data_IF_956941983570
#
_entry.id   IF_956941983570
#
_cell.length_a   1.000
_cell.length_b   1.000
_cell.length_c   1.000
_cell.angle_alpha   90.00
_cell.angle_beta   90.00
_cell.angle_gamma   90.00
#
_symmetry.space_group_name_H-M   'P 1'
#
loop_
_entity.id
_entity.type
_entity.pdbx_description
1 polymer ?
#
# COMPACT_ATOMS: atom_id res chain seq x y z
N UNK A 1 -6.89 16.76 0.27
CA UNK A 1 -5.77 16.53 0.46
C UNK A 1 -5.41 14.72 0.71
N UNK A 2 -5.23 14.12 -0.15
CA UNK A 2 -5.32 12.31 -0.50
C UNK A 2 -4.37 11.86 -0.06
N UNK A 3 -4.18 11.32 1.01
CA UNK A 3 -2.79 10.42 1.53
C UNK A 3 -3.03 8.92 1.76
N UNK A 4 -2.35 8.51 0.74
CA UNK A 4 -2.28 6.91 0.30
C UNK A 4 -1.01 6.58 0.44
N UNK A 5 -0.44 5.32 0.69
CA UNK A 5 0.85 5.20 1.47
C UNK A 5 1.34 4.96 0.52
N UNK A 6 3.11 4.59 0.21
CA UNK A 6 4.07 4.66 -0.92
C UNK A 6 4.84 3.88 0.03
N UNK A 7 5.42 2.48 -1.45
CA UNK A 7 6.22 2.06 -1.14
C UNK A 7 7.16 1.43 -1.93
N UNK A 8 7.98 1.15 -1.73
CA UNK A 8 8.98 0.36 -3.11
C UNK A 8 9.44 -0.47 -2.86
N UNK A 9 9.47 -2.11 -3.92
CA UNK A 9 9.99 -3.33 -3.31
C UNK A 9 11.37 -3.69 -4.24
N UNK A 10 12.32 -4.08 -4.20
CA UNK A 10 13.09 -4.55 -4.83
C UNK A 10 13.52 -6.45 -4.58
N UNK A 11 13.97 -7.00 -5.78
CA UNK A 11 13.65 -8.43 -5.52
C UNK A 11 15.46 -8.67 -5.67
N UNK A 12 16.05 -9.10 -5.24
CA UNK A 12 17.24 -10.26 -4.89
C UNK A 12 16.99 -11.55 -4.18
N UNK A 13 17.01 -12.77 -3.74
CA UNK A 13 16.85 -13.75 -2.78
C UNK A 13 18.58 -13.31 -2.20
N UNK A 14 17.96 -13.72 -0.55
CA UNK A 14 17.13 -13.98 0.40
C UNK A 14 17.14 -12.76 0.71
N UNK A 15 15.96 -12.05 0.49
CA UNK A 15 15.04 -11.06 0.97
C UNK A 15 15.78 -9.87 1.80
N UNK A 16 16.28 -8.97 0.51
CA UNK A 16 16.79 -7.62 1.13
C UNK A 16 15.15 -6.86 0.10
N UNK A 17 14.48 -6.75 1.00
CA UNK A 17 13.23 -6.12 0.68
C UNK A 17 13.49 -4.36 1.08
N UNK A 18 13.76 -3.24 0.23
CA UNK A 18 14.02 -1.83 0.77
C UNK A 18 13.17 -1.46 0.46
N UNK A 19 11.91 -1.10 1.77
CA UNK A 19 10.96 0.08 1.32
C UNK A 19 11.27 1.40 1.73
N UNK A 20 11.32 2.15 0.45
CA UNK A 20 11.24 3.32 0.17
C UNK A 20 10.21 4.82 0.94
N UNK A 21 10.35 5.14 1.38
CA UNK A 21 9.56 6.31 1.67
C UNK A 21 9.76 7.52 1.85
N UNK A 22 9.19 8.56 0.59
CA UNK A 22 9.22 9.78 0.48
C UNK A 22 9.28 11.23 1.16
N UNK A 23 8.34 10.93 2.80
CA UNK A 23 7.99 11.37 3.49
C UNK A 23 8.37 10.14 5.17
N UNK A 24 8.85 10.68 5.85
CA UNK A 24 9.55 9.85 7.19
C UNK A 24 8.31 9.16 7.77
N UNK A 25 9.27 8.75 8.71
CA UNK A 25 8.46 7.52 10.14
C UNK A 25 7.52 6.63 9.25
N UNK A 26 7.77 5.29 9.66
CA UNK A 26 6.26 4.45 9.18
C UNK A 26 5.50 4.36 9.79
N UNK A 27 4.42 4.23 9.48
CA UNK A 27 3.35 4.46 9.91
C UNK A 27 2.93 5.77 10.22
N UNK A 28 2.91 7.06 9.57
CA UNK A 28 2.78 8.27 9.89
C UNK A 28 1.30 8.38 10.90
N UNK A 29 1.07 8.94 11.47
CA UNK A 29 -0.79 9.59 12.13
C UNK A 29 -1.34 10.02 11.18
N UNK A 30 -0.78 10.40 10.56
CA UNK A 30 -1.78 11.72 8.96
C UNK A 30 -2.56 10.12 8.81
N UNK A 31 -3.77 9.70 8.39
CA UNK A 31 -4.74 9.25 7.71
C UNK A 31 -6.14 8.69 8.63
N UNK A 32 -7.20 8.87 7.81
CA UNK A 32 -8.25 8.46 8.64
C UNK A 32 -8.35 6.99 7.96
N UNK A 33 -9.67 6.38 8.58
CA UNK A 33 -9.98 5.16 8.51
C UNK A 33 -10.07 4.15 7.16
N UNK A 34 -9.55 3.08 7.28
CA UNK A 34 -9.33 2.06 5.59
C UNK A 34 -10.91 1.38 6.38
N UNK A 35 -11.00 0.40 5.04
CA UNK A 35 -12.01 -0.97 5.02
C UNK A 35 -11.48 -1.99 4.08
N UNK A 36 -10.83 -2.81 5.09
CA UNK A 36 -10.38 -3.98 4.77
C UNK A 36 -11.89 -4.88 3.73
N UNK A 37 -11.85 -4.96 2.78
CA UNK A 37 -12.97 -6.46 2.28
C UNK A 37 -12.44 -7.45 2.56
N UNK A 38 -13.18 -8.59 2.75
CA UNK A 38 -13.36 -9.80 2.58
C UNK A 38 -12.16 -10.43 1.89
N UNK A 39 -11.81 -9.93 0.61
CA UNK A 39 -10.39 -10.48 -0.32
C UNK A 39 -9.48 -9.98 0.10
N UNK A 40 -9.57 -8.95 1.11
CA UNK A 40 -7.88 -8.19 1.39
C UNK A 40 -7.89 -9.14 2.64
N UNK A 41 -8.60 -9.31 3.90
CA UNK A 41 -8.74 -9.98 5.05
C UNK A 41 -8.02 -11.62 4.54
N UNK A 42 -8.94 -12.10 3.38
CA UNK A 42 -8.23 -13.49 2.96
C UNK A 42 -6.87 -13.80 2.84
N UNK A 43 -6.02 -12.56 2.51
CA UNK A 43 -4.44 -12.45 1.87
C UNK A 43 -4.26 -12.00 3.43
N UNK A 44 -4.21 -11.70 4.19
CA UNK A 44 -3.77 -11.03 5.20
C UNK A 44 -4.20 -12.51 6.16
N UNK A 45 -4.64 -13.50 5.88
CA UNK A 45 -4.89 -14.50 7.11
C UNK A 45 -3.64 -15.90 6.13
N UNK A 46 -3.37 -15.83 4.88
CA UNK A 46 -2.21 -16.20 4.69
C UNK A 46 -0.96 -16.51 4.57
N UNK A 47 -0.62 -14.79 5.16
CA UNK A 47 0.05 -14.27 5.68
C UNK A 47 0.27 -14.86 7.27
N UNK A 48 -0.98 -14.78 7.96
CA UNK A 48 -0.73 -15.14 9.14
C UNK A 48 -1.03 -13.58 10.05
N UNK A 49 -1.23 -12.85 9.67
CA UNK A 49 -1.65 -11.19 10.05
C UNK A 49 -2.65 -10.56 10.43
N UNK A 50 -3.76 -11.56 10.02
CA UNK A 50 -5.59 -10.94 10.14
C UNK A 50 -5.50 -11.12 11.51
N UNK A 51 -5.43 -11.76 12.51
CA UNK A 51 -5.70 -12.56 13.84
C UNK A 51 -5.31 -10.54 14.61
N UNK A 52 -3.90 -10.11 14.16
CA UNK A 52 -3.40 -9.21 14.76
C UNK A 52 -4.70 -7.43 14.34
N UNK A 53 -4.91 -7.84 12.69
CA UNK A 53 -5.60 -7.20 12.38
C UNK A 53 -7.18 -7.27 13.08
N UNK A 54 -7.90 -7.90 13.69
CA UNK A 54 -9.15 -8.14 13.78
C UNK A 54 -8.95 -7.68 15.84
N UNK A 55 -8.19 -8.00 16.30
CA UNK A 55 -8.10 -7.62 17.92
C UNK A 55 -7.92 -5.90 18.22
N UNK A 56 -7.10 -5.48 16.67
CA UNK A 56 -7.08 -4.00 16.38
C UNK A 56 -8.72 -3.19 16.09
N UNK A 57 -9.62 -4.00 15.66
CA UNK A 57 -10.96 -3.85 15.25
C UNK A 57 -12.45 -4.10 15.90
N UNK A 58 -13.28 -3.62 15.86
CA UNK A 58 -14.39 -3.90 16.37
C UNK A 58 -15.44 -4.42 14.88
N UNK A 59 -16.23 -5.43 15.81
CA UNK A 59 -16.77 -5.96 14.04
C UNK A 59 -17.65 -4.97 13.88
N UNK A 60 -18.23 -4.76 12.85
CA UNK A 60 -19.36 -4.15 12.34
C UNK A 60 -20.94 -4.95 12.20
N UNK A 61 -21.77 -4.30 12.62
CA UNK A 61 -23.45 -4.80 12.63
C UNK A 61 -23.80 -4.32 11.33
N UNK A 62 -25.25 -3.33 11.30
CA UNK A 62 -25.81 -3.16 10.69
C UNK A 62 -25.32 -1.76 9.79
N UNK A 63 -25.88 -1.56 8.35
CA UNK A 63 -25.61 -0.71 8.06
C UNK A 63 -26.95 0.37 7.98
N UNK A 64 -26.69 1.52 8.39
CA UNK A 64 -27.90 2.52 8.43
C UNK A 64 -27.59 3.72 7.62
N UNK A 65 -28.52 4.32 6.61
CA UNK A 65 -28.94 5.29 5.72
C UNK A 65 -29.26 6.28 6.39
N UNK A 66 -29.12 7.66 6.55
CA UNK A 66 -29.35 8.50 7.37
C UNK A 66 -29.66 9.47 6.43
N UNK A 67 -30.74 10.81 6.51
CA UNK A 67 -30.91 11.75 6.06
C UNK A 67 -29.73 12.91 6.71
N UNK A 68 -29.84 13.99 6.42
CA UNK A 68 -29.03 15.15 7.05
C UNK A 68 -29.96 15.46 8.25
N UNK A 69 -31.00 15.47 8.50
CA UNK A 69 -31.77 14.76 9.63
C UNK A 69 -31.70 14.04 10.78
N UNK A 70 -30.91 13.19 10.34
CA UNK A 70 -30.76 12.02 10.86
C UNK A 70 -31.75 10.60 11.02
N UNK A 71 -32.83 10.90 10.57
CA UNK A 71 -33.61 10.30 10.14
C UNK A 71 -33.19 9.29 9.11
N UNK A 72 -33.55 7.44 9.70
CA UNK A 72 -33.43 6.38 9.18
C UNK A 72 -34.25 6.15 7.57
N UNK A 73 -33.40 6.04 6.59
CA UNK A 73 -34.69 5.44 5.46
C UNK A 73 -34.60 4.51 4.98
N UNK A 74 -33.20 4.28 5.59
CA UNK A 74 -33.11 2.26 4.67
C UNK A 74 -31.92 1.99 5.82
N UNK A 75 -31.87 0.50 5.99
CA UNK A 75 -31.25 -0.22 7.11
C UNK A 75 -31.02 -1.58 6.49
N UNK A 76 -29.85 -1.98 6.63
CA UNK A 76 -29.58 -3.24 6.25
C UNK A 76 -28.30 -4.22 6.99
N UNK A 77 -28.49 -5.56 6.37
CA UNK A 77 -27.27 -6.79 7.28
C UNK A 77 -26.50 -6.43 6.16
N UNK A 78 -25.52 -5.77 5.64
CA UNK A 78 -24.97 -5.80 4.55
C UNK A 78 -23.57 -6.40 5.29
N UNK A 79 -22.91 -6.04 6.24
CA UNK A 79 -21.58 -6.92 7.08
C UNK A 79 -22.14 -8.31 7.05
N UNK A 80 -23.36 -8.70 7.97
CA UNK A 80 -23.36 -10.22 8.08
C UNK A 80 -23.52 -10.91 6.66
N UNK A 81 -24.31 -10.30 6.06
CA UNK A 81 -24.77 -10.64 4.34
C UNK A 81 -23.45 -11.23 3.74
N UNK A 82 -22.26 -10.56 3.89
CA UNK A 82 -20.92 -9.98 2.95
C UNK A 82 -20.03 -11.32 3.46
N UNK A 83 -19.93 -11.37 5.07
CA UNK A 83 -19.39 -12.18 5.76
C UNK A 83 -20.08 -13.85 5.52
N UNK A 84 -21.55 -13.95 5.19
CA UNK A 84 -21.92 -15.17 5.01
C UNK A 84 -21.75 -15.70 3.12
N UNK A 85 -21.48 -15.34 1.94
CA UNK A 85 -21.13 -15.27 0.98
C UNK A 85 -19.95 -15.08 1.07
N UNK A 86 -18.81 -14.31 1.56
CA UNK A 86 -17.46 -14.30 1.36
C UNK A 86 -16.59 -14.64 1.82
N UNK A 87 -17.09 -15.43 3.32
CA UNK A 87 -16.15 -16.27 4.34
C UNK A 87 -15.42 -15.33 4.70
N UNK A 88 -15.37 -14.01 4.70
CA UNK A 88 -14.62 -12.91 5.45
C UNK A 88 -15.46 -11.75 6.24
N UNK A 89 -15.13 -11.60 7.14
CA UNK A 89 -15.68 -9.93 7.61
C UNK A 89 -15.32 -9.07 6.72
N UNK A 90 -15.98 -7.83 6.30
CA UNK A 90 -14.81 -6.59 6.08
C UNK A 90 -14.98 -5.95 7.52
N UNK A 91 -13.68 -5.28 7.59
CA UNK A 91 -13.03 -4.58 8.75
C UNK A 91 -12.68 -3.22 8.25
N UNK A 92 -12.88 -2.18 9.67
CA UNK A 92 -12.59 -1.11 9.41
C UNK A 92 -12.02 -0.29 10.72
N UNK A 93 -10.57 0.08 10.10
CA UNK A 93 -9.36 0.36 11.68
C UNK A 93 -8.63 1.42 10.96
N UNK A 94 -8.35 2.41 11.37
CA UNK A 94 -6.95 3.34 11.66
C UNK A 94 -6.12 2.81 10.84
N UNK A 95 -5.43 3.69 9.37
CA UNK A 95 -4.64 3.52 8.70
C UNK A 95 -3.39 3.07 9.36
N UNK A 96 -2.97 3.98 10.29
CA UNK A 96 -1.56 4.09 11.31
C UNK A 96 -1.77 2.82 11.67
N UNK A 97 -2.55 2.55 12.52
CA UNK A 97 -2.77 1.30 13.00
C UNK A 97 -2.56 -0.07 11.96
N UNK A 98 -3.55 -0.24 10.94
CA UNK A 98 -3.28 -0.91 10.44
C UNK A 98 -1.77 -0.84 9.91
N UNK A 99 -0.64 0.07 9.37
CA UNK A 99 0.44 -0.26 8.68
C UNK A 99 1.61 -0.24 10.01
N UNK A 100 1.15 -0.17 11.13
CA UNK A 100 1.74 -0.52 12.37
C UNK A 100 1.77 -1.85 12.37
N UNK A 101 0.66 -2.31 12.49
CA UNK A 101 0.63 -4.43 12.19
C UNK A 101 1.47 -4.81 11.27
N UNK A 102 1.39 -4.13 9.90
CA UNK A 102 2.14 -4.64 9.01
C UNK A 102 3.73 -4.74 9.07
N UNK A 103 4.50 -3.70 9.32
CA UNK A 103 5.18 -3.67 9.91
C UNK A 103 6.37 -4.51 10.95
N UNK A 104 5.57 -4.11 11.91
CA UNK A 104 5.72 -4.96 13.32
C UNK A 104 5.52 -6.60 12.82
N UNK A 105 5.08 -7.25 12.17
CA UNK A 105 4.84 -8.24 11.31
C UNK A 105 5.90 -8.46 10.46
N UNK A 106 6.98 -7.82 10.11
CA UNK A 106 8.22 -7.40 8.95
C UNK A 106 8.87 -8.71 9.84
N UNK A 107 10.45 -9.70 8.61
CA UNK A 107 10.86 -10.66 9.88
C UNK A 107 12.20 -9.79 10.13
N UNK A 108 12.85 -8.56 9.27
CA UNK A 108 13.97 -7.46 9.60
C UNK A 108 13.23 -6.04 9.42
N UNK A 109 13.38 -5.49 10.03
CA UNK A 109 12.93 -4.07 10.24
C UNK A 109 14.47 -3.44 9.37
N UNK A 110 15.34 -4.20 9.62
CA UNK A 110 16.67 -2.94 9.11
C UNK A 110 16.44 -3.29 7.91
N UNK A 111 15.50 -3.71 6.67
CA UNK A 111 15.37 -3.86 5.56
C UNK A 111 14.67 -2.20 5.48
N UNK A 112 13.88 -1.87 6.44
CA UNK A 112 12.85 -0.48 5.78
C UNK A 112 13.88 0.26 5.89
N UNK A 113 14.08 0.99 5.09
CA UNK A 113 15.26 2.72 5.02
C UNK A 113 14.13 3.81 4.48
N UNK A 114 14.15 4.53 5.85
CA UNK A 114 13.40 5.74 5.22
C UNK A 114 14.53 7.20 4.74
N UNK A 115 13.47 8.42 4.79
CA UNK A 115 14.14 9.48 3.99
C UNK A 115 15.00 8.84 2.68
N UNK A 116 15.20 8.12 1.72
CA UNK A 116 16.14 7.57 1.06
C UNK A 116 15.53 8.25 -0.52
N UNK A 117 14.88 8.95 -0.97
CA UNK A 117 14.76 9.69 -1.99
C UNK A 117 14.51 9.14 -3.40
N UNK A 118 13.77 8.00 -4.08
CA UNK A 118 13.97 7.36 -5.33
C UNK A 118 13.57 9.21 -6.44
N UNK A 119 14.90 8.87 -7.11
CA UNK A 119 14.56 10.35 -8.25
C UNK A 119 14.61 9.44 -9.62
N UNK A 120 15.54 8.67 -9.79
CA UNK A 120 15.50 7.64 -10.96
C UNK A 120 15.47 6.26 -10.87
N UNK A 121 15.05 5.42 -12.15
CA UNK A 121 15.52 4.19 -12.17
C UNK A 121 16.32 4.21 -13.57
N UNK A 122 17.55 3.64 -13.80
CA UNK A 122 18.32 2.98 -14.72
C UNK A 122 18.30 1.96 -14.69
N UNK A 123 17.47 1.04 -16.10
CA UNK A 123 18.04 -0.22 -16.45
C UNK A 123 19.01 -0.27 -17.21
N UNK A 124 19.60 -1.33 -16.44
CA UNK A 124 20.89 -2.30 -17.22
C UNK A 124 20.56 -3.59 -18.42
N UNK A 125 21.48 -3.83 -18.48
CA UNK A 125 21.24 -5.10 -19.58
C UNK A 125 20.89 -6.54 -18.66
N UNK A 126 21.27 -6.42 -17.64
CA UNK A 126 20.99 -8.11 -16.67
C UNK A 126 20.31 -7.40 -15.22
N UNK A 127 20.22 -6.02 -14.72
CA UNK A 127 19.85 -5.15 -13.55
C UNK A 127 18.93 -4.20 -13.75
N UNK A 128 18.96 -3.83 -12.55
CA UNK A 128 18.15 -2.04 -12.57
C UNK A 128 19.05 -1.79 -11.61
N UNK A 129 19.36 -0.10 -11.51
CA UNK A 129 20.02 0.69 -10.64
C UNK A 129 18.90 1.38 -10.38
N UNK A 130 18.67 2.06 -9.18
CA UNK A 130 18.06 2.84 -8.53
C UNK A 130 19.04 4.31 -7.84
N UNK A 131 18.41 5.57 -8.34
CA UNK A 131 19.23 6.63 -8.08
C UNK A 131 18.31 7.44 -6.82
N UNK A 132 19.17 7.65 -5.62
CA UNK A 132 18.31 8.40 -4.80
C UNK A 132 18.66 9.94 -4.77
N UNK A 133 18.33 10.86 -4.12
CA UNK A 133 18.04 12.17 -4.24
C UNK A 133 19.14 12.68 -3.46
N UNK A 134 20.09 11.73 -2.67
CA UNK A 134 21.67 12.11 -1.74
C UNK A 134 22.60 11.80 -2.99
N UNK A 135 21.96 11.08 -4.14
CA UNK A 135 23.21 10.67 -5.30
C UNK A 135 23.35 9.27 -4.42
N UNK A 136 23.05 8.46 -3.61
CA UNK A 136 22.94 7.06 -3.25
C UNK A 136 22.49 5.93 -4.28
N UNK A 137 23.22 4.90 -4.53
CA UNK A 137 22.54 4.12 -5.85
C UNK A 137 22.48 2.79 -5.28
N UNK A 138 21.30 2.02 -5.61
CA UNK A 138 21.25 0.68 -5.03
C UNK A 138 21.38 -0.22 -6.89
N UNK A 139 21.65 -0.93 -6.76
CA UNK A 139 21.33 -2.50 -7.85
C UNK A 139 20.79 -3.61 -7.65
N UNK A 140 19.58 -3.64 -8.40
CA UNK A 140 19.42 -5.19 -7.90
C UNK A 140 18.20 -5.77 -9.28
N UNK A 141 18.09 -6.78 -9.44
CA UNK A 141 17.43 -7.36 -10.25
C UNK A 141 15.71 -6.75 -10.81
N UNK A 142 15.10 -6.35 -10.11
CA UNK A 142 13.89 -6.35 -10.19
C UNK A 142 13.51 -4.53 -9.17
N UNK A 143 12.64 -3.31 -9.76
CA UNK A 143 11.89 -2.41 -9.07
C UNK A 143 10.13 -2.75 -9.22
N UNK A 144 9.57 -2.64 -7.84
CA UNK A 144 8.41 -2.26 -7.63
C UNK A 144 7.93 -1.12 -7.35
N UNK A 145 7.13 -0.36 -8.38
CA UNK A 145 6.51 1.05 -7.83
C UNK A 145 5.57 0.25 -6.92
N UNK A 146 5.58 0.68 -5.25
CA UNK A 146 4.16 1.01 -4.67
C UNK A 146 4.18 2.53 -4.02
N UNK A 147 4.49 3.62 -4.54
CA UNK A 147 4.80 4.83 -4.06
C UNK A 147 3.84 5.59 -4.08
N UNK A 148 2.73 5.18 -4.25
CA UNK A 148 1.46 5.79 -4.30
C UNK A 148 0.64 6.20 -5.55
N UNK A 149 0.24 7.14 -5.04
CA UNK A 149 -0.65 8.46 -6.29
C UNK A 149 0.47 8.89 -7.10
N UNK A 150 1.69 9.52 -6.68
CA UNK A 150 1.95 10.32 -7.39
C UNK A 150 3.48 9.68 -7.35
N UNK A 151 3.19 8.76 -7.57
CA UNK A 151 4.07 7.43 -8.08
C UNK A 151 5.55 7.88 -8.47
N UNK A 152 6.46 8.15 -8.68
CA UNK A 152 8.35 8.35 -9.26
C UNK A 152 8.86 7.81 -9.78
N UNK A 153 8.03 6.18 -9.86
CA UNK A 153 8.45 4.58 -10.20
C UNK A 153 8.00 4.55 -11.50
N UNK A 154 6.53 5.01 -11.26
CA UNK A 154 5.59 5.43 -12.60
C UNK A 154 5.97 6.05 -13.38
N UNK A 155 6.13 7.93 -13.24
CA UNK A 155 7.10 8.52 -13.88
C UNK A 155 7.67 7.86 -14.67
N UNK A 156 9.09 7.91 -14.17
CA UNK A 156 10.18 7.23 -14.86
C UNK A 156 9.81 5.76 -16.15
N UNK A 157 8.70 4.78 -15.07
CA UNK A 157 8.73 3.86 -16.41
C UNK A 157 8.16 4.02 -17.54
N UNK A 158 7.22 5.50 -17.19
CA UNK A 158 5.99 5.95 -18.52
C UNK A 158 6.86 6.53 -19.83
N UNK A 159 8.09 7.65 -19.01
CA UNK A 159 9.29 8.53 -19.90
C UNK A 159 9.88 7.05 -20.67
N UNK A 160 10.45 6.38 -19.61
CA UNK A 160 11.10 4.78 -20.36
C UNK A 160 10.54 4.18 -21.53
N UNK A 161 9.05 4.15 -21.22
CA UNK A 161 8.38 3.66 -22.25
C UNK A 161 7.82 4.46 -23.57
N UNK A 162 7.90 5.61 -23.43
CA UNK A 162 7.75 6.55 -24.46
C UNK A 162 8.94 7.24 -25.24
N UNK A 163 10.09 6.89 -24.76
CA UNK A 163 11.46 6.95 -25.27
C UNK A 163 11.38 5.93 -26.43
N UNK A 164 11.29 4.61 -25.81
CA UNK A 164 11.74 2.89 -26.61
C UNK A 164 10.52 3.20 -27.63
N UNK A 165 9.51 3.61 -27.28
CA UNK A 165 7.97 3.40 -28.11
C UNK A 165 7.28 4.72 -28.31
N UNK A 166 7.56 6.13 -29.04
CA UNK A 166 6.72 7.28 -28.82
C UNK A 166 5.21 7.15 -28.91
N UNK A 167 4.99 7.98 -28.07
CA UNK A 167 3.72 7.88 -27.58
C UNK A 167 2.64 6.79 -27.20
N UNK A 168 3.32 5.61 -26.91
CA UNK A 168 3.15 4.40 -26.37
C UNK A 168 2.16 4.50 -25.13
N UNK A 169 2.50 5.66 -24.16
CA UNK A 169 1.81 5.69 -22.98
C UNK A 169 1.61 7.08 -23.00
N UNK A 170 -0.07 7.53 -23.38
CA UNK A 170 -0.53 9.11 -22.58
C UNK A 170 -0.67 9.36 -21.42
N UNK A 171 -0.22 10.47 -21.35
CA UNK A 171 0.09 10.87 -19.82
C UNK A 171 -1.29 11.12 -19.54
N UNK A 172 -1.53 10.65 -18.17
CA UNK A 172 -2.81 10.92 -17.53
C UNK A 172 -2.96 12.26 -17.33
N UNK A 173 -3.67 13.16 -17.58
CA UNK A 173 -3.86 14.53 -17.23
C UNK A 173 -4.72 14.96 -15.83
#
# INVERSE_FOLDING_TARGET
>A
MNHSSKKVFFRQQPLLAFTYRRKGIVASPFGTTITLQPHGCRILHQLSILDDVLDSCSTMGRCYYRTPDAQCFLENDFFPIVKKYAGYNTRTLNRQLFLCILYNRLPDKSKVLERHRVVDIIEEKESTRVVLADGTEYVGDLVVGADGVHSKVREVMWERANRKIPYFITPVL
#
